data_IF_296049590012
#
_entry.id   IF_296049590012
#
_cell.length_a   1.000
_cell.length_b   1.000
_cell.length_c   1.000
_cell.angle_alpha   90.00
_cell.angle_beta   90.00
_cell.angle_gamma   90.00
#
_symmetry.space_group_name_H-M   'P 1'
#
loop_
_entity.id
_entity.type
_entity.pdbx_description
1 polymer ?
#
# COMPACT_ATOMS: atom_id res chain seq x y z
N UNK A 1 12.86 -0.29 21.47
CA UNK A 1 12.27 -0.05 20.54
C UNK A 1 12.28 -0.74 19.15
N UNK A 2 13.20 -1.46 18.35
CA UNK A 2 13.23 -2.18 17.63
C UNK A 2 12.41 -3.32 17.66
N UNK A 3 12.62 -4.22 18.97
CA UNK A 3 11.51 -5.53 18.89
C UNK A 3 10.06 -4.83 18.80
N UNK A 4 9.39 -3.84 19.27
CA UNK A 4 8.18 -3.64 19.58
C UNK A 4 7.39 -3.21 17.78
N UNK A 5 8.73 -2.92 16.84
CA UNK A 5 8.43 -3.05 15.69
C UNK A 5 8.08 -3.88 14.57
N UNK A 6 8.95 -5.06 15.09
CA UNK A 6 9.04 -6.19 15.20
C UNK A 6 7.77 -7.31 15.35
N UNK A 7 7.25 -6.77 16.53
CA UNK A 7 5.96 -7.48 17.07
C UNK A 7 4.75 -6.89 16.12
N UNK A 8 5.04 -5.25 15.54
CA UNK A 8 3.95 -4.45 15.33
C UNK A 8 3.79 -5.51 13.34
N UNK A 9 4.65 -5.70 13.13
CA UNK A 9 4.91 -6.30 11.70
C UNK A 9 4.53 -7.63 12.06
N UNK A 10 4.95 -8.43 12.99
CA UNK A 10 4.17 -10.19 12.69
C UNK A 10 2.85 -9.86 13.39
N UNK A 11 2.04 -9.08 13.65
CA UNK A 11 0.94 -9.17 14.59
C UNK A 11 0.03 -8.25 13.21
N UNK A 12 0.83 -7.66 12.05
CA UNK A 12 0.09 -6.67 10.71
C UNK A 12 0.20 -8.28 9.59
N UNK A 13 1.01 -9.27 9.60
CA UNK A 13 0.97 -10.73 9.04
C UNK A 13 0.12 -11.23 9.37
N UNK A 14 0.12 -11.80 10.47
CA UNK A 14 -0.83 -12.72 11.49
C UNK A 14 -2.38 -12.61 10.81
N UNK A 15 -2.43 -11.27 11.11
CA UNK A 15 -3.52 -10.61 11.14
C UNK A 15 -4.48 -10.16 9.68
N UNK A 16 -3.17 -10.70 8.49
CA UNK A 16 -3.62 -10.47 7.35
C UNK A 16 -3.43 -11.85 6.33
N UNK A 17 -2.47 -11.88 5.89
CA UNK A 17 -1.66 -12.84 4.93
C UNK A 17 -1.41 -14.09 5.45
N UNK A 18 -1.51 -14.29 6.36
CA UNK A 18 -0.77 -15.39 7.39
C UNK A 18 -2.07 -16.40 7.99
N UNK A 19 -3.32 -15.28 8.04
CA UNK A 19 -4.61 -15.76 8.51
C UNK A 19 -4.97 -17.39 7.24
N UNK A 20 -4.46 -16.94 6.14
CA UNK A 20 -5.00 -17.62 5.24
C UNK A 20 -4.12 -18.17 4.23
N UNK A 21 -3.52 -19.03 4.67
CA UNK A 21 -2.81 -19.96 3.69
C UNK A 21 -3.90 -20.46 2.57
N UNK A 22 -3.29 -20.29 1.32
CA UNK A 22 -4.04 -21.36 0.06
C UNK A 22 -3.88 -22.52 0.18
N UNK A 23 -3.15 -23.38 0.89
CA UNK A 23 -2.37 -24.65 -0.01
C UNK A 23 -2.34 -25.77 1.43
N UNK A 24 -2.24 -26.88 1.39
CA UNK A 24 -1.46 -28.01 2.03
C UNK A 24 0.22 -28.39 1.70
N UNK A 25 0.59 -27.45 0.77
CA UNK A 25 1.99 -27.72 0.20
C UNK A 25 2.97 -26.50 0.42
N UNK A 26 4.00 -27.17 1.38
CA UNK A 26 4.76 -26.24 2.13
C UNK A 26 5.24 -24.85 0.72
N UNK A 27 5.89 -25.51 -0.19
CA UNK A 27 6.55 -24.09 -0.82
C UNK A 27 5.81 -23.27 -1.35
N UNK A 28 4.16 -23.81 -2.19
CA UNK A 28 3.45 -23.24 -2.18
C UNK A 28 3.21 -21.95 -1.29
N UNK A 29 3.02 -22.13 -0.05
CA UNK A 29 3.14 -21.42 1.24
C UNK A 29 4.15 -20.37 1.67
N UNK A 30 5.48 -20.68 0.87
CA UNK A 30 6.36 -20.29 1.24
C UNK A 30 6.57 -19.18 0.13
N UNK A 31 6.18 -19.44 -1.05
CA UNK A 31 5.90 -18.20 -2.25
C UNK A 31 4.69 -17.34 -1.57
N UNK A 32 3.63 -17.64 -0.91
CA UNK A 32 2.91 -16.97 -0.22
C UNK A 32 3.21 -15.70 0.64
N UNK A 33 4.14 -16.41 1.54
CA UNK A 33 4.69 -15.70 2.78
C UNK A 33 5.54 -14.66 1.81
N UNK A 34 6.54 -14.76 1.05
CA UNK A 34 7.54 -13.97 -0.05
C UNK A 34 6.70 -12.87 -0.52
N UNK A 35 5.72 -13.22 -1.20
CA UNK A 35 4.16 -12.01 -1.81
C UNK A 35 3.85 -11.18 -0.81
N UNK A 36 3.47 -11.90 0.45
CA UNK A 36 2.84 -11.39 1.69
C UNK A 36 3.92 -9.85 2.31
N UNK A 37 5.21 -9.88 2.66
CA UNK A 37 6.10 -10.02 2.94
C UNK A 37 6.74 -8.62 2.08
N UNK A 38 6.55 -8.80 0.49
CA UNK A 38 6.74 -7.69 -0.51
C UNK A 38 5.33 -6.77 -0.38
N UNK A 39 4.36 -6.92 -0.40
CA UNK A 39 3.01 -6.47 -0.18
C UNK A 39 2.85 -5.51 0.91
N UNK A 40 3.35 -6.07 1.97
CA UNK A 40 4.05 -5.42 3.57
C UNK A 40 5.21 -4.58 3.06
N UNK A 41 6.11 -4.51 2.59
CA UNK A 41 6.90 -3.38 2.64
C UNK A 41 6.64 -2.11 1.21
N UNK A 42 5.65 -2.69 0.58
CA UNK A 42 4.85 -1.74 -0.32
C UNK A 42 3.72 -0.43 0.29
N UNK A 43 3.33 -1.46 1.28
CA UNK A 43 2.22 -0.30 2.09
C UNK A 43 2.78 0.22 2.60
N UNK A 44 3.87 -0.06 3.44
CA UNK A 44 4.90 0.53 4.22
C UNK A 44 5.37 2.00 3.42
N UNK A 45 6.08 1.68 2.74
CA UNK A 45 6.58 2.27 1.60
C UNK A 45 5.60 3.69 1.17
N UNK A 46 4.32 2.98 0.44
CA UNK A 46 3.58 4.29 0.49
C UNK A 46 3.02 4.83 1.72
N UNK A 47 2.65 4.51 2.54
CA UNK A 47 2.50 5.02 3.75
C UNK A 47 3.73 6.12 4.11
N UNK A 48 4.74 6.30 3.96
CA UNK A 48 5.83 6.78 3.76
C UNK A 48 5.45 8.04 3.54
N UNK A 49 5.53 7.56 1.89
CA UNK A 49 5.14 8.66 0.78
C UNK A 49 4.16 9.37 1.24
N UNK A 50 2.92 9.18 1.29
CA UNK A 50 1.74 10.05 2.06
C UNK A 50 1.76 11.04 3.14
N UNK A 51 3.04 10.25 3.87
CA UNK A 51 3.49 11.28 5.63
C UNK A 51 2.11 11.20 6.38
N UNK A 52 2.72 12.49 7.02
CA UNK A 52 1.90 12.58 8.02
C UNK A 52 1.16 11.70 9.35
N UNK A 53 -0.34 11.64 9.19
CA UNK A 53 -0.81 10.67 10.09
C UNK A 53 -1.16 9.39 9.74
N UNK A 54 -1.00 9.42 8.49
CA UNK A 54 -0.62 8.09 7.50
C UNK A 54 0.22 7.41 7.27
N UNK A 55 1.13 8.05 7.91
CA UNK A 55 2.63 7.43 7.95
C UNK A 55 2.63 6.40 8.99
N UNK A 56 1.85 6.58 10.11
CA UNK A 56 2.11 5.52 11.10
C UNK A 56 0.68 4.77 11.48
N UNK A 57 -0.13 4.79 10.21
CA UNK A 57 -1.06 3.58 10.36
C UNK A 57 -0.81 2.65 10.04
N UNK A 58 -2.21 1.22 10.12
CA UNK A 58 -2.15 -0.12 10.13
C UNK A 58 -2.20 -0.42 8.58
N UNK A 59 -1.70 -1.03 8.23
CA UNK A 59 -1.99 -1.78 6.93
C UNK A 59 -3.15 -1.89 6.50
N UNK A 60 -3.82 -2.60 7.46
CA UNK A 60 -5.72 -2.82 7.01
C UNK A 60 -6.30 -1.13 6.84
N UNK A 61 -5.40 0.13 7.73
CA UNK A 61 -6.36 1.10 7.02
C UNK A 61 -5.80 1.82 6.02
N UNK A 62 -4.58 1.35 5.54
CA UNK A 62 -4.00 2.12 3.88
C UNK A 62 -4.71 1.44 3.11
N UNK A 63 -5.22 0.17 3.25
CA UNK A 63 -5.83 -0.93 2.65
C UNK A 63 -7.58 -0.74 2.37
N UNK A 64 -7.75 -0.16 3.08
CA UNK A 64 -9.55 0.08 3.39
C UNK A 64 -9.47 1.64 2.92
N UNK A 65 -8.60 2.64 3.50
CA UNK A 65 -8.72 4.07 3.09
C UNK A 65 -8.35 4.34 1.78
N UNK A 66 -6.97 3.63 1.09
CA UNK A 66 -6.26 4.45 -0.19
C UNK A 66 -6.30 3.17 -1.32
N UNK A 67 -6.06 2.02 -0.60
CA UNK A 67 -5.58 0.73 -1.89
C UNK A 67 -6.92 -0.04 -2.24
N UNK A 68 -7.73 -0.45 -1.41
CA UNK A 68 -9.31 -1.33 -2.00
C UNK A 68 -10.47 -0.45 -1.97
N UNK A 69 -9.99 1.04 -2.67
CA UNK A 69 -11.41 2.07 -3.09
C UNK A 69 -12.05 1.85 -4.60
N UNK A 70 -13.32 2.01 -4.58
CA UNK A 70 -13.76 1.68 -5.97
C UNK A 70 -13.09 2.92 -6.60
N UNK A 71 -12.39 2.51 -7.74
CA UNK A 71 -12.06 3.67 -8.72
C UNK A 71 -12.23 2.78 -10.23
N UNK A 72 -12.26 4.05 -10.73
CA UNK A 72 -12.53 3.30 -12.47
C UNK A 72 -11.60 4.20 -13.55
N UNK A 73 -10.71 3.36 -14.43
CA UNK A 73 -9.97 3.52 -15.15
C UNK A 73 -9.98 4.39 -16.42
N UNK A 74 -9.57 5.48 -16.70
CA UNK A 74 -10.23 5.81 -18.16
C UNK A 74 -8.71 6.12 -19.25
N UNK A 75 -8.64 5.98 -20.26
CA UNK A 75 -6.95 5.66 -21.11
C UNK A 75 -7.74 6.98 -22.23
N UNK A 76 -6.99 8.07 -22.19
CA UNK A 76 -7.03 8.99 -23.08
C UNK A 76 -6.03 9.76 -23.52
N UNK A 77 -5.83 9.17 -25.20
CA UNK A 77 -4.39 9.18 -25.48
C UNK A 77 -3.31 9.05 -24.60
N UNK A 78 -2.17 9.80 -24.33
CA UNK A 78 -1.13 9.54 -23.47
C UNK A 78 -1.31 10.09 -21.75
N UNK A 79 -2.31 10.35 -21.56
CA UNK A 79 -2.75 10.32 -20.31
C UNK A 79 -4.30 9.21 -19.96
N UNK A 80 -3.56 8.73 -17.91
CA UNK A 80 -3.88 8.39 -17.16
C UNK A 80 -5.05 8.50 -16.31
N UNK A 81 -6.40 8.60 -16.35
CA UNK A 81 -7.60 9.01 -16.08
C UNK A 81 -8.26 8.31 -14.97
N UNK A 82 -7.58 8.52 -13.40
CA UNK A 82 -8.67 7.90 -12.26
C UNK A 82 -10.03 8.53 -11.78
N UNK A 83 -11.19 8.02 -12.09
CA UNK A 83 -11.99 8.23 -11.21
C UNK A 83 -12.16 8.20 -9.93
N UNK A 84 -12.19 9.14 -9.35
CA UNK A 84 -12.21 8.50 -8.06
C UNK A 84 -13.88 9.22 -7.25
N UNK A 85 -14.11 8.44 -5.99
CA UNK A 85 -15.47 8.86 -5.29
C UNK A 85 -15.33 10.24 -4.97
N UNK A 86 -16.33 11.38 -5.39
CA UNK A 86 -16.45 12.54 -5.04
C UNK A 86 -16.50 13.00 -4.04
N UNK A 87 -16.60 12.46 -2.54
CA UNK A 87 -16.66 13.30 -1.22
C UNK A 87 -16.05 12.13 0.02
N UNK A 88 -14.49 11.93 -1.08
CA UNK A 88 -13.79 10.88 0.16
C UNK A 88 -12.78 11.59 1.19
N UNK A 89 -13.17 11.10 1.96
CA UNK A 89 -12.37 12.38 3.29
C UNK A 89 -11.01 11.80 3.12
N UNK A 90 -10.20 10.91 2.18
CA UNK A 90 -8.59 10.14 2.09
C UNK A 90 -8.22 10.79 0.74
N UNK A 91 -8.87 11.63 -0.32
CA UNK A 91 -8.31 12.16 -1.23
C UNK A 91 -7.19 12.95 -1.40
N UNK A 92 -6.62 13.91 -0.38
CA UNK A 92 -5.71 14.34 -0.03
C UNK A 92 -4.24 13.32 -0.34
N UNK A 93 -4.55 12.93 0.80
CA UNK A 93 -3.47 11.34 0.92
C UNK A 93 -3.39 10.19 -0.12
N UNK A 94 -4.54 10.03 -1.00
CA UNK A 94 -4.49 9.46 -2.11
C UNK A 94 -3.73 10.09 -3.48
N UNK A 95 -3.70 11.91 -3.72
CA UNK A 95 -2.99 12.61 -4.73
C UNK A 95 -1.67 12.63 -3.84
N UNK A 96 -1.15 12.55 -2.60
CA UNK A 96 -0.01 12.72 -2.00
C UNK A 96 0.92 11.07 -2.77
N UNK A 97 -0.14 10.38 -2.55
CA UNK A 97 0.85 9.09 -2.86
C UNK A 97 1.33 8.83 -4.79
N UNK A 98 -0.19 9.18 -5.25
CA UNK A 98 -0.33 9.03 -6.37
C UNK A 98 0.91 9.94 -7.39
N UNK A 99 1.04 11.81 -6.80
CA UNK A 99 2.17 12.67 -7.51
C UNK A 99 3.89 12.11 -6.98
N UNK A 100 3.64 11.30 -5.85
CA UNK A 100 5.22 10.51 -5.34
C UNK A 100 5.28 9.37 -6.15
N UNK A 101 4.68 8.57 -6.61
CA UNK A 101 4.87 7.52 -7.28
C UNK A 101 4.56 7.82 -9.08
N UNK A 102 4.09 9.01 -9.18
CA UNK A 102 3.74 8.49 -10.65
C UNK A 102 4.58 10.13 -11.49
N UNK A 103 4.81 10.89 -10.74
CA UNK A 103 5.39 12.57 -11.65
C UNK A 103 6.88 11.70 -12.00
N UNK A 104 6.94 12.59 -12.77
CA UNK A 104 8.19 12.49 -13.53
C UNK A 104 9.58 12.58 -12.48
N UNK A 105 10.40 11.44 -13.08
CA UNK A 105 11.56 11.73 -12.09
C UNK A 105 11.68 12.95 -12.20
N UNK A 106 12.34 13.50 -10.71
CA UNK A 106 12.82 15.31 -10.54
C UNK A 106 13.93 15.18 -10.98
N UNK A 107 14.67 16.26 -11.93
CA UNK A 107 15.67 15.77 -12.49
C UNK A 107 16.71 16.48 -11.36
N UNK A 108 17.54 15.63 -10.99
CA UNK A 108 18.89 15.79 -10.07
C UNK A 108 19.31 16.50 -10.43
N UNK A 109 19.57 18.15 -10.03
CA UNK A 109 20.55 19.08 -10.70
C UNK A 109 21.75 18.20 -10.08
N UNK A 110 22.62 18.24 -10.81
CA UNK A 110 24.37 17.96 -9.80
C UNK A 110 24.98 18.69 -9.89
#
# INVERSE_FOLDING_TARGET
RKHAIIEQINAELKNGALAHMPSGVFNANAAWVAVAAITHNLMRAAAGLIGGRMSKVRAQTLRTRIIGIPARIAHRARKLIVHLPRRWPWATEFARLWHAALSPPTRSLS
#
